data_IF_488702366764
#
_entry.id   IF_488702366764
#
_cell.length_a   1.000
_cell.length_b   1.000
_cell.length_c   1.000
_cell.angle_alpha   90.00
_cell.angle_beta   90.00
_cell.angle_gamma   90.00
#
_symmetry.space_group_name_H-M   'P 1'
#
loop_
_entity.id
_entity.type
_entity.pdbx_description
1 polymer ?
#
# COMPACT_ATOMS: atom_id res chain seq x y z
N UNK A 1 -26.57 3.77 25.95
CA UNK A 1 -25.83 4.16 25.01
C UNK A 1 -25.00 4.95 25.05
N UNK A 2 -23.87 4.69 25.30
CA UNK A 2 -22.63 5.73 25.96
C UNK A 2 -21.67 6.12 24.84
N UNK A 3 -21.49 6.95 25.02
CA UNK A 3 -20.51 8.33 23.84
C UNK A 3 -19.28 7.26 23.55
N UNK A 4 -18.85 6.14 23.86
CA UNK A 4 -17.64 5.24 23.51
C UNK A 4 -18.29 3.94 21.96
N UNK A 5 -19.76 4.10 22.57
CA UNK A 5 -20.74 3.17 21.38
C UNK A 5 -20.84 3.49 19.80
N UNK A 6 -20.55 4.97 20.08
CA UNK A 6 -21.00 6.25 19.01
C UNK A 6 -19.79 6.21 18.25
N UNK A 7 -18.50 6.22 19.06
CA UNK A 7 -17.27 6.30 18.68
C UNK A 7 -16.57 4.83 17.47
N UNK A 8 -16.81 3.85 17.94
CA UNK A 8 -16.58 2.77 17.80
C UNK A 8 -17.64 2.62 16.67
N UNK A 9 -18.93 2.94 16.61
CA UNK A 9 -19.86 2.79 15.00
C UNK A 9 -19.60 3.54 13.86
N UNK A 10 -19.03 4.38 14.29
CA UNK A 10 -18.58 5.48 13.17
C UNK A 10 -17.29 4.76 12.30
N UNK A 11 -16.38 4.61 13.16
CA UNK A 11 -14.94 3.79 13.13
C UNK A 11 -15.28 2.65 11.92
N UNK A 12 -16.25 1.75 12.11
CA UNK A 12 -17.08 0.42 11.88
C UNK A 12 -17.66 0.74 10.32
N UNK A 13 -18.43 1.56 10.23
CA UNK A 13 -19.25 2.42 9.45
C UNK A 13 -17.92 2.86 7.88
N UNK A 14 -17.04 3.32 8.58
CA UNK A 14 -16.45 3.80 7.05
C UNK A 14 -15.85 2.56 6.75
N UNK A 15 -14.82 1.78 7.55
CA UNK A 15 -14.02 0.55 7.33
C UNK A 15 -15.13 -0.48 6.14
N UNK A 16 -16.37 -0.54 6.74
CA UNK A 16 -17.42 -1.30 6.01
C UNK A 16 -17.42 -0.46 4.25
N UNK A 17 -18.02 0.93 4.51
CA UNK A 17 -17.83 1.65 2.91
C UNK A 17 -16.57 1.07 2.35
N UNK A 18 -15.41 1.70 3.02
CA UNK A 18 -13.86 0.68 2.05
C UNK A 18 -14.01 -0.38 1.82
N UNK A 19 -14.44 -1.30 2.30
CA UNK A 19 -14.58 -2.50 1.71
C UNK A 19 -15.56 -2.51 0.80
N UNK A 20 -16.85 -2.42 0.62
CA UNK A 20 -17.69 -2.48 -0.19
C UNK A 20 -17.14 -1.66 -1.40
N UNK A 21 -16.13 -0.72 -1.29
CA UNK A 21 -15.57 0.11 -2.77
C UNK A 21 -14.51 -1.25 -3.41
N UNK A 22 -13.91 -2.10 -2.76
CA UNK A 22 -13.25 -2.75 -3.06
C UNK A 22 -13.37 -3.75 -4.49
N UNK A 23 -12.53 -3.77 -5.33
CA UNK A 23 -12.89 -4.77 -6.89
C UNK A 23 -12.81 -6.52 -6.16
N UNK A 24 -13.72 -7.16 -6.80
CA UNK A 24 -14.03 -8.37 -5.68
C UNK A 24 -13.64 -9.38 -7.02
N UNK A 25 -13.26 -9.21 -8.22
CA UNK A 25 -12.19 -9.92 -9.00
C UNK A 25 -11.42 -9.54 -9.73
N UNK A 26 -10.48 -10.20 -10.61
CA UNK A 26 -9.43 -9.67 -11.50
C UNK A 26 -9.86 -8.36 -12.59
N UNK A 27 -11.11 -8.73 -13.00
CA UNK A 27 -11.61 -7.97 -14.11
C UNK A 27 -12.25 -6.77 -13.13
N UNK A 28 -12.54 -6.86 -12.15
CA UNK A 28 -13.02 -5.42 -11.85
C UNK A 28 -11.96 -4.33 -10.99
N UNK A 29 -10.59 -5.38 -10.89
CA UNK A 29 -9.55 -4.55 -10.62
C UNK A 29 -8.66 -3.52 -11.66
N UNK A 30 -8.63 -2.30 -11.55
CA UNK A 30 -8.69 -1.22 -12.62
C UNK A 30 -6.81 -1.27 -12.28
N UNK A 31 -6.14 -1.10 -13.36
CA UNK A 31 -4.81 -0.70 -13.18
C UNK A 31 -3.70 -2.36 -13.23
N UNK A 32 -2.58 -2.28 -13.08
CA UNK A 32 -1.65 -3.47 -12.82
C UNK A 32 -1.64 -4.16 -13.89
N UNK A 33 -1.70 -3.91 -15.58
CA UNK A 33 -2.64 -4.98 -16.35
C UNK A 33 -1.18 -6.39 -16.52
N UNK A 34 0.13 -6.05 -16.26
CA UNK A 34 0.74 -7.02 -16.34
C UNK A 34 0.83 -7.67 -15.17
N UNK A 35 0.30 -7.42 -14.08
CA UNK A 35 0.67 -8.19 -12.93
C UNK A 35 -0.85 -9.05 -13.04
N UNK A 36 -1.99 -8.54 -13.28
CA UNK A 36 -3.06 -9.10 -13.26
C UNK A 36 -3.34 -10.08 -13.98
N UNK A 37 -2.73 -9.88 -15.94
CA UNK A 37 -2.43 -10.99 -16.97
C UNK A 37 -1.87 -12.10 -16.46
N UNK A 38 -0.66 -12.10 -15.57
CA UNK A 38 -0.06 -13.16 -15.22
C UNK A 38 -0.89 -13.95 -13.95
N UNK A 39 -1.34 -13.22 -13.09
CA UNK A 39 -2.21 -13.25 -11.93
C UNK A 39 -3.01 -14.20 -12.49
N UNK A 40 -4.01 -13.91 -13.62
CA UNK A 40 -5.16 -14.67 -14.52
C UNK A 40 -4.34 -16.20 -14.41
N UNK A 41 -3.41 -16.38 -15.60
CA UNK A 41 -2.98 -17.79 -15.96
C UNK A 41 -2.47 -18.39 -14.92
N UNK A 42 -1.61 -17.77 -13.63
CA UNK A 42 -1.23 -18.73 -12.80
C UNK A 42 -2.67 -19.19 -11.74
N UNK A 43 -3.60 -18.25 -11.48
CA UNK A 43 -4.60 -18.99 -11.00
C UNK A 43 -5.82 -19.99 -11.85
N UNK A 44 -5.57 -19.63 -13.10
CA UNK A 44 -6.14 -20.59 -13.59
C UNK A 44 -5.41 -22.08 -14.38
N UNK A 45 -4.21 -21.87 -13.99
CA UNK A 45 -3.51 -23.09 -13.84
C UNK A 45 -3.21 -24.04 -12.84
N UNK A 46 -3.03 -23.55 -11.57
CA UNK A 46 -3.24 -24.22 -10.48
C UNK A 46 -4.44 -24.48 -10.09
N UNK A 47 -6.21 -23.81 -10.55
CA UNK A 47 -7.26 -24.65 -10.82
C UNK A 47 -7.41 -25.48 -11.34
N UNK A 48 -6.83 -25.69 -12.78
CA UNK A 48 -6.60 -27.18 -13.61
C UNK A 48 -6.35 -27.99 -13.14
N UNK A 49 -5.23 -27.97 -12.50
CA UNK A 49 -4.45 -29.08 -11.59
C UNK A 49 -4.61 -29.45 -10.50
N UNK A 50 -5.82 -28.50 -9.81
CA UNK A 50 -6.01 -29.02 -8.24
C UNK A 50 -5.03 -29.12 -7.22
N UNK A 51 -4.15 -27.48 -7.48
CA UNK A 51 -3.61 -27.63 -6.37
C UNK A 51 -3.70 -26.08 -6.11
N UNK A 52 -3.02 -25.70 -4.79
CA UNK A 52 -2.78 -24.19 -4.27
C UNK A 52 -1.71 -23.46 -5.22
N UNK A 53 -2.20 -22.34 -5.06
CA UNK A 53 -1.46 -21.86 -5.68
C UNK A 53 -0.06 -21.10 -5.23
N UNK A 54 0.90 -21.11 -6.02
CA UNK A 54 2.62 -20.65 -5.73
C UNK A 54 2.62 -19.25 -4.73
N UNK A 55 3.66 -19.54 -4.05
CA UNK A 55 3.53 -17.88 -2.47
C UNK A 55 3.65 -16.99 -3.53
N UNK A 56 2.94 -15.92 -3.01
CA UNK A 56 2.90 -14.60 -4.45
C UNK A 56 3.36 -13.50 -2.86
N UNK A 57 4.34 -12.71 -3.63
CA UNK A 57 4.65 -11.39 -2.93
C UNK A 57 4.40 -10.28 -3.78
N UNK A 58 3.35 -9.43 -2.89
CA UNK A 58 3.33 -8.05 -3.73
C UNK A 58 4.32 -6.82 -2.67
N UNK A 59 4.38 -6.36 -3.50
CA UNK A 59 5.63 -5.19 -3.66
C UNK A 59 5.67 -4.03 -4.01
N UNK A 60 5.52 -2.94 -3.37
CA UNK A 60 5.66 -1.65 -3.71
C UNK A 60 5.27 -0.19 -2.76
N UNK A 61 5.01 0.81 -3.24
CA UNK A 61 4.43 1.82 -2.39
C UNK A 61 2.99 1.49 -1.86
N UNK A 62 2.26 2.55 -0.48
CA UNK A 62 0.99 1.86 -0.10
C UNK A 62 0.32 2.34 -0.94
N UNK A 63 -1.10 1.81 -0.33
CA UNK A 63 -2.18 2.24 -0.82
C UNK A 63 -2.59 1.98 -2.65
N UNK A 64 -1.54 0.70 -3.19
CA UNK A 64 -1.51 0.42 -4.45
C UNK A 64 -2.72 -1.01 -4.46
N UNK A 65 -3.25 -1.11 -3.80
CA UNK A 65 -4.32 -2.42 -3.59
C UNK A 65 -3.63 -3.79 -3.52
N UNK A 66 -2.76 -4.02 -2.65
CA UNK A 66 -1.92 -5.51 -2.24
C UNK A 66 -2.74 -6.30 -1.48
N UNK A 67 -3.37 -5.81 -0.35
CA UNK A 67 -4.30 -6.64 0.05
C UNK A 67 -5.52 -7.01 -0.41
N UNK A 68 -6.14 -6.10 -1.60
CA UNK A 68 -7.30 -6.55 -2.20
C UNK A 68 -7.16 -7.11 -3.43
N UNK A 69 -5.48 -7.21 -3.86
CA UNK A 69 -5.31 -8.60 -4.59
C UNK A 69 -5.32 -9.71 -4.11
N UNK A 70 -4.86 -9.62 -2.49
CA UNK A 70 -4.66 -11.11 -2.03
C UNK A 70 -6.54 -11.75 -1.88
N UNK A 71 -7.17 -11.00 -1.45
CA UNK A 71 -8.45 -11.13 -1.46
C UNK A 71 -9.19 -11.47 -2.76
N UNK A 72 -8.89 -11.01 -3.77
CA UNK A 72 -8.92 -11.71 -4.85
C UNK A 72 -8.40 -12.91 -5.32
N UNK A 73 -7.10 -13.29 -5.03
CA UNK A 73 -6.62 -14.45 -5.52
C UNK A 73 -7.55 -15.26 -4.60
N UNK A 74 -8.10 -15.31 -3.46
CA UNK A 74 -8.40 -15.93 -2.59
C UNK A 74 -9.83 -16.57 -3.44
N UNK A 75 -10.98 -15.18 -3.64
CA UNK A 75 -12.06 -15.47 -4.25
C UNK A 75 -11.86 -16.08 -5.64
N UNK A 76 -10.57 -15.83 -6.32
CA UNK A 76 -10.53 -16.61 -7.73
C UNK A 76 -10.58 -17.97 -7.80
N UNK A 77 -9.28 -18.46 -6.63
CA UNK A 77 -9.21 -19.94 -6.13
C UNK A 77 -10.36 -20.23 -5.72
N UNK A 78 -11.55 -19.94 -4.83
CA UNK A 78 -12.58 -20.27 -4.25
C UNK A 78 -12.00 -21.16 -2.68
N UNK A 79 -11.36 -20.49 -2.66
CA UNK A 79 -10.53 -20.77 -1.07
C UNK A 79 -10.82 -19.56 0.45
N UNK A 80 -10.71 -20.43 1.57
CA UNK A 80 -10.66 -19.18 2.24
C UNK A 80 -9.05 -18.34 2.46
N UNK A 81 -9.68 -17.10 3.28
CA UNK A 81 -8.81 -15.96 3.42
C UNK A 81 -8.74 -15.67 4.55
N UNK A 82 -7.52 -15.65 5.13
CA UNK A 82 -7.17 -15.32 6.59
C UNK A 82 -6.02 -14.12 6.36
N UNK A 83 -6.09 -13.01 6.97
CA UNK A 83 -5.19 -12.00 7.18
C UNK A 83 -4.28 -11.58 8.32
N UNK A 84 -3.66 -11.25 8.38
CA UNK A 84 -2.46 -10.78 9.36
C UNK A 84 -1.65 -10.10 9.15
N UNK A 85 -0.59 -9.56 10.43
CA UNK A 85 0.52 -8.55 9.86
C UNK A 85 1.90 -8.47 10.33
N UNK A 86 2.82 -8.32 9.55
CA UNK A 86 4.26 -8.81 10.53
C UNK A 86 4.34 -8.23 11.93
N UNK A 87 3.96 -7.18 12.60
CA UNK A 87 4.29 -6.56 13.97
C UNK A 87 2.88 -7.35 14.59
N UNK A 88 2.26 -7.92 14.41
CA UNK A 88 0.91 -8.62 15.03
C UNK A 88 1.58 -10.17 15.52
N UNK A 89 2.68 -10.70 14.15
CA UNK A 89 2.87 -11.82 14.64
C UNK A 89 4.33 -11.55 15.65
N UNK A 90 4.11 -11.47 17.00
CA UNK A 90 5.14 -11.32 17.69
C UNK A 90 6.73 -12.83 17.99
N UNK A 91 5.67 -13.69 17.97
CA UNK A 91 6.53 -15.03 18.40
C UNK A 91 6.18 -16.15 17.60
N UNK A 92 6.78 -17.06 17.54
CA UNK A 92 6.78 -17.83 16.46
C UNK A 92 5.52 -18.63 16.89
N UNK A 93 5.07 -18.99 17.82
CA UNK A 93 3.69 -19.65 18.36
C UNK A 93 2.61 -19.09 17.81
N UNK A 94 2.36 -17.74 17.52
CA UNK A 94 1.12 -17.01 17.06
C UNK A 94 1.28 -17.43 15.50
N UNK A 95 2.61 -17.56 14.61
CA UNK A 95 2.23 -17.81 13.79
C UNK A 95 2.14 -19.62 13.16
N UNK A 96 2.74 -20.05 14.36
CA UNK A 96 2.52 -21.71 14.39
C UNK A 96 0.48 -21.92 14.09
N UNK A 97 0.20 -20.84 15.37
CA UNK A 97 -1.22 -21.32 15.53
C UNK A 97 -1.90 -20.74 14.21
N UNK A 98 -1.90 -19.51 13.55
CA UNK A 98 -2.56 -19.41 12.31
C UNK A 98 -2.08 -20.23 11.22
N UNK A 99 -1.16 -21.10 11.24
CA UNK A 99 -0.97 -22.58 9.82
C UNK A 99 -1.35 -23.08 10.42
N UNK A 100 -1.67 -23.59 11.21
CA UNK A 100 -2.05 -25.06 12.02
C UNK A 100 -4.24 -25.07 11.60
N UNK A 101 -4.78 -24.01 11.61
CA UNK A 101 -6.03 -23.39 11.74
C UNK A 101 -6.41 -23.15 9.95
N UNK A 102 -6.12 -23.26 8.87
CA UNK A 102 -5.61 -22.66 7.74
C UNK A 102 -6.31 -24.11 7.02
N UNK A 103 -7.26 -24.61 6.43
CA UNK A 103 -7.67 -25.52 5.05
C UNK A 103 -7.13 -25.39 4.03
N UNK A 104 -7.46 -26.62 3.79
CA UNK A 104 -6.51 -26.85 2.02
C UNK A 104 -6.96 -26.01 1.11
N UNK A 105 -5.80 -25.42 0.70
CA UNK A 105 -5.66 -24.16 -0.26
C UNK A 105 -5.92 -22.90 0.28
N UNK A 106 -6.19 -22.73 1.36
CA UNK A 106 -6.33 -21.16 2.14
C UNK A 106 -5.29 -20.79 1.58
N UNK A 107 -5.59 -19.11 1.80
CA UNK A 107 -4.87 -18.25 1.39
C UNK A 107 -4.42 -17.10 2.74
N UNK A 108 -3.16 -17.27 3.26
CA UNK A 108 -2.79 -16.45 4.15
C UNK A 108 -2.01 -15.55 3.68
N UNK A 109 -2.90 -14.40 4.27
CA UNK A 109 -2.05 -12.73 3.62
C UNK A 109 -0.96 -12.52 4.65
N UNK A 110 0.19 -11.50 4.97
CA UNK A 110 0.54 -11.25 5.43
C UNK A 110 0.94 -9.81 5.13
N UNK A 111 0.55 -8.94 5.78
CA UNK A 111 1.05 -7.24 5.65
C UNK A 111 1.74 -7.05 6.30
N UNK A 112 2.81 -6.02 5.76
CA UNK A 112 3.88 -5.29 6.22
C UNK A 112 5.28 -6.95 6.94
N UNK A 113 5.05 -7.98 5.80
CA UNK A 113 5.83 -8.94 5.80
C UNK A 113 7.51 -8.78 6.56
N UNK A 114 8.07 -7.74 6.06
CA UNK A 114 9.20 -7.38 6.08
C UNK A 114 9.73 -6.75 7.83
N UNK A 115 8.56 -6.79 8.49
CA UNK A 115 8.53 -6.69 10.06
C UNK A 115 8.67 -7.91 10.82
N UNK A 116 8.44 -8.74 10.04
CA UNK A 116 8.34 -10.58 11.08
C UNK A 116 9.66 -10.27 12.09
N UNK A 117 9.58 -10.47 13.01
CA UNK A 117 11.15 -11.12 13.77
C UNK A 117 11.37 -12.50 13.22
N UNK A 118 12.74 -12.46 13.11
CA UNK A 118 13.72 -13.12 12.45
C UNK A 118 13.33 -14.75 12.69
N UNK A 119 13.22 -15.27 14.57
CA UNK A 119 12.76 -16.02 15.29
C UNK A 119 11.49 -16.84 14.37
N UNK A 120 10.46 -15.49 14.00
CA UNK A 120 9.01 -16.05 13.16
C UNK A 120 9.85 -16.36 11.58
N UNK A 121 10.33 -15.77 11.02
CA UNK A 121 10.66 -15.78 9.91
C UNK A 121 11.32 -17.68 9.92
N UNK A 122 12.04 -17.90 10.32
CA UNK A 122 12.99 -19.26 10.63
C UNK A 122 12.05 -20.24 10.84
N UNK A 123 10.63 -19.98 11.42
CA UNK A 123 9.66 -21.15 11.42
C UNK A 123 8.90 -21.07 9.91
N UNK A 124 8.58 -19.91 9.50
CA UNK A 124 8.07 -19.96 7.74
C UNK A 124 8.58 -20.24 6.68
N UNK A 125 10.04 -20.82 6.92
CA UNK A 125 10.34 -21.31 5.75
C UNK A 125 10.13 -22.71 5.86
N UNK A 126 10.22 -24.29 6.35
CA UNK A 126 9.52 -25.21 6.40
C UNK A 126 8.09 -25.35 6.28
N UNK A 127 7.47 -23.98 6.28
CA UNK A 127 5.94 -24.27 6.15
C UNK A 127 5.88 -23.85 4.67
N UNK A 128 6.32 -22.99 4.33
CA UNK A 128 6.59 -22.47 2.87
C UNK A 128 6.78 -23.49 1.82
N UNK A 129 7.90 -24.28 2.04
CA UNK A 129 8.64 -25.32 1.08
C UNK A 129 8.25 -26.75 1.43
N UNK A 130 7.93 -27.03 2.81
CA UNK A 130 7.62 -28.77 2.69
C UNK A 130 6.21 -28.83 3.94
N UNK A 131 5.67 -27.52 3.85
CA UNK A 131 4.56 -27.64 4.40
C UNK A 131 4.05 -28.69 6.17
N UNK A 132 5.22 -27.99 6.66
CA UNK A 132 5.63 -28.51 8.09
C UNK A 132 5.96 -27.23 9.08
N UNK A 133 5.55 -27.68 10.23
CA UNK A 133 6.58 -26.60 11.32
C UNK A 133 7.16 -27.69 12.63
N UNK A 134 8.33 -27.20 12.26
CA UNK A 134 9.03 -27.66 13.24
C UNK A 134 9.04 -26.72 14.78
N UNK A 135 8.37 -27.42 15.86
CA UNK A 135 8.02 -26.57 17.52
C UNK A 135 9.12 -27.00 18.39
N UNK A 136 9.40 -26.13 18.91
CA UNK A 136 10.40 -26.65 20.04
C UNK A 136 9.04 -26.86 21.07
N UNK A 137 9.16 -28.11 22.11
CA UNK A 137 7.90 -28.04 23.15
C UNK A 137 8.52 -28.24 24.36
N UNK A 138 8.81 -27.40 25.73
CA UNK A 138 9.45 -27.78 26.45
C UNK A 138 10.58 -26.50 26.69
N UNK A 139 11.19 -26.87 28.04
CA UNK A 139 12.53 -26.02 28.13
C UNK A 139 13.57 -26.38 28.75
N UNK A 140 14.75 -26.04 28.19
CA UNK A 140 15.94 -27.09 29.35
C UNK A 140 16.43 -28.07 28.06
N UNK A 141 17.07 -28.87 28.85
CA UNK A 141 17.64 -30.51 28.28
C UNK A 141 16.13 -31.07 28.02
N UNK A 142 14.97 -31.14 27.94
CA UNK A 142 13.94 -31.76 27.88
C UNK A 142 13.07 -31.61 27.12
N UNK A 143 13.11 -30.30 26.53
CA UNK A 143 12.98 -29.56 25.07
C UNK A 143 12.49 -30.80 23.51
N UNK A 144 11.57 -30.76 23.35
CA UNK A 144 11.66 -31.79 22.02
C UNK A 144 10.68 -30.83 21.09
N UNK A 145 11.86 -31.31 19.70
CA UNK A 145 11.00 -30.53 18.97
C UNK A 145 10.07 -31.57 18.38
N UNK A 146 8.76 -31.11 17.85
CA UNK A 146 7.72 -31.51 17.18
C UNK A 146 7.30 -31.10 16.33
N UNK A 147 6.93 -32.25 14.93
CA UNK A 147 6.54 -31.70 13.68
C UNK A 147 5.62 -31.88 13.22
N UNK A 148 4.83 -30.99 12.87
CA UNK A 148 3.28 -30.80 12.54
C UNK A 148 2.93 -31.01 10.99
N UNK A 149 2.82 -31.36 9.84
CA UNK A 149 2.20 -30.96 8.96
C UNK A 149 1.02 -30.12 8.94
N UNK A 150 1.20 -29.43 7.83
CA UNK A 150 0.20 -28.03 7.32
C UNK A 150 -0.25 -28.74 6.27
N UNK A 151 -1.43 -28.12 6.05
CA UNK A 151 -2.69 -28.38 4.70
C UNK A 151 -1.51 -28.02 3.39
N UNK A 152 -2.09 -27.89 2.06
CA UNK A 152 -1.73 -27.25 0.95
C UNK A 152 -2.07 -25.64 1.15
N UNK A 153 -1.82 -24.65 1.28
CA UNK A 153 -2.21 -23.08 1.74
C UNK A 153 -1.35 -22.21 0.46
N UNK A 154 -1.60 -20.92 0.17
CA UNK A 154 -0.80 -19.89 -0.46
C UNK A 154 -0.51 -19.04 0.62
N UNK A 155 0.76 -18.54 0.88
CA UNK A 155 0.90 -17.53 1.40
C UNK A 155 1.06 -16.45 0.42
N UNK A 156 0.87 -15.07 0.73
CA UNK A 156 0.45 -13.63 0.41
C UNK A 156 1.26 -12.67 1.08
N UNK A 157 2.44 -12.42 0.50
CA UNK A 157 3.33 -11.69 1.53
C UNK A 157 3.00 -10.79 0.75
N UNK A 158 3.14 -8.89 0.93
CA UNK A 158 2.83 -7.43 1.15
C UNK A 158 3.87 -6.95 1.73
N UNK A 159 4.55 -6.42 1.11
CA UNK A 159 5.61 -5.11 1.74
C UNK A 159 5.84 -4.13 1.10
N UNK A 160 5.98 -2.78 1.85
CA UNK A 160 6.82 -1.21 1.02
C UNK A 160 7.54 -1.50 0.70
N UNK A 161 8.87 -2.29 1.78
CA UNK A 161 9.91 -2.05 1.54
C UNK A 161 10.93 -3.57 1.33
N UNK A 162 10.82 -4.26 -0.06
CA UNK A 162 11.11 -5.24 -0.26
C UNK A 162 12.88 -5.35 -0.35
N UNK A 163 13.50 -4.49 -0.08
CA UNK A 163 14.74 -4.30 0.13
C UNK A 163 15.26 -5.04 1.41
N UNK A 164 14.43 -4.82 2.98
CA UNK A 164 14.41 -5.46 4.03
C UNK A 164 13.50 -6.94 4.25
N UNK A 165 13.19 -7.36 3.18
CA UNK A 165 13.63 -8.82 3.28
C UNK A 165 14.77 -9.47 2.97
N UNK A 166 15.07 -10.34 4.09
CA UNK A 166 15.92 -11.78 3.68
C UNK A 166 15.57 -12.26 2.90
N UNK A 167 17.15 -12.52 1.99
CA UNK A 167 17.24 -13.17 0.82
C UNK A 167 16.09 -14.70 0.77
N UNK A 168 16.55 -15.31 1.89
CA UNK A 168 16.34 -16.88 1.58
C UNK A 168 14.49 -16.51 1.72
N UNK A 169 13.68 -15.48 2.53
CA UNK A 169 12.34 -15.59 2.80
C UNK A 169 11.98 -14.95 1.14
N UNK A 170 12.70 -14.00 0.34
CA UNK A 170 12.58 -13.47 -0.96
C UNK A 170 12.40 -15.05 -2.05
N UNK A 171 13.26 -15.41 -1.86
CA UNK A 171 13.46 -16.60 -2.82
C UNK A 171 12.52 -18.08 -2.79
N UNK A 172 11.96 -17.86 -1.41
CA UNK A 172 10.40 -18.55 -1.20
C UNK A 172 9.37 -18.44 -1.77
N UNK A 173 9.27 -16.97 -2.61
CA UNK A 173 7.76 -16.61 -2.90
C UNK A 173 8.28 -16.84 -4.69
N UNK A 174 7.39 -17.59 -5.00
CA UNK A 174 7.38 -18.47 -6.14
C UNK A 174 6.70 -17.20 -7.59
N UNK A 175 5.94 -16.37 -6.94
CA UNK A 175 5.25 -15.61 -7.74
C UNK A 175 5.62 -13.70 -7.40
N UNK A 176 6.54 -12.92 -7.69
CA UNK A 176 7.02 -11.81 -7.22
C UNK A 176 6.28 -11.13 -8.12
N UNK A 177 5.08 -9.63 -7.69
CA UNK A 177 4.49 -8.88 -8.25
C UNK A 177 4.86 -7.33 -7.62
N UNK A 178 5.50 -6.40 -8.49
CA UNK A 178 5.72 -5.28 -8.50
C UNK A 178 4.34 -4.80 -8.56
N UNK A 179 3.67 -3.13 -7.63
CA UNK A 179 2.66 -2.69 -7.60
C UNK A 179 3.10 -1.27 -7.97
N UNK A 180 2.97 -0.83 -8.89
CA UNK A 180 3.05 0.64 -9.29
C UNK A 180 2.34 1.74 -9.30
N UNK A 181 2.15 3.04 -9.49
CA UNK A 181 1.75 4.35 -9.14
C UNK A 181 0.96 3.53 -10.37
N UNK A 182 -0.52 4.55 -10.55
CA UNK A 182 -1.29 4.35 -11.60
C UNK A 182 -1.40 5.60 -12.16
N UNK A 183 -2.15 5.37 -13.32
CA UNK A 183 -1.86 6.82 -14.41
C UNK A 183 -3.12 7.46 -13.96
N UNK A 184 -3.24 8.56 -14.11
CA UNK A 184 -4.42 9.28 -14.16
C UNK A 184 -6.26 8.69 -14.88
N UNK A 185 -5.71 8.39 -15.88
CA UNK A 185 -6.49 7.42 -16.86
C UNK A 185 -7.43 6.47 -16.02
N UNK A 186 -6.34 5.93 -14.81
CA UNK A 186 -6.46 4.08 -14.11
C UNK A 186 -7.31 4.84 -12.90
N UNK A 187 -6.89 6.14 -12.37
CA UNK A 187 -7.51 6.44 -11.11
C UNK A 187 -8.90 6.84 -11.31
N UNK A 188 -8.92 8.17 -12.65
CA UNK A 188 -10.41 8.39 -13.33
C UNK A 188 -11.59 6.47 -13.00
N UNK A 189 -11.17 5.82 -14.02
CA UNK A 189 -11.87 4.62 -14.00
C UNK A 189 -12.24 4.27 -12.46
N UNK A 190 -11.12 4.19 -10.96
CA UNK A 190 -11.12 3.98 -10.07
C UNK A 190 -12.43 5.16 -9.78
N UNK A 191 -12.12 6.06 -9.47
CA UNK A 191 -13.04 7.16 -8.84
C UNK A 191 -14.44 7.26 -9.34
N UNK A 192 -14.63 7.17 -10.90
CA UNK A 192 -16.08 6.92 -11.40
C UNK A 192 -16.77 5.59 -10.89
N UNK A 193 -16.52 4.11 -10.48
CA UNK A 193 -16.62 2.92 -10.23
C UNK A 193 -16.72 3.54 -9.12
N UNK A 194 -16.19 3.71 -7.65
CA UNK A 194 -16.43 4.33 -6.67
C UNK A 194 -17.28 5.64 -6.52
N UNK A 195 -17.89 6.37 -6.91
CA UNK A 195 -18.32 7.08 -6.94
C UNK A 195 -20.09 6.62 -7.32
N UNK A 196 -20.09 5.66 -8.20
CA UNK A 196 -21.14 4.61 -8.59
C UNK A 196 -22.10 3.91 -7.31
N UNK A 197 -20.84 3.28 -6.89
CA UNK A 197 -21.06 2.69 -5.59
C UNK A 197 -21.51 3.43 -4.46
N UNK A 198 -21.17 4.80 -4.50
CA UNK A 198 -21.76 5.94 -3.26
C UNK A 198 -22.63 6.53 -3.93
N UNK A 199 -23.00 5.91 -4.76
CA UNK A 199 -24.57 6.72 -5.45
C UNK A 199 -24.35 8.11 -5.35
N UNK A 200 -23.37 8.80 -6.16
CA UNK A 200 -22.71 10.18 -6.45
C UNK A 200 -22.94 10.10 -7.88
N UNK A 201 -23.41 11.54 -8.33
CA UNK A 201 -22.62 11.83 -10.02
C UNK A 201 -21.81 12.58 -9.84
N UNK A 202 -20.53 11.80 -10.66
CA UNK A 202 -19.35 12.85 -10.98
C UNK A 202 -19.39 12.86 -12.05
N UNK A 203 -18.93 13.85 -12.62
CA UNK A 203 -19.17 14.42 -14.20
C UNK A 203 -17.80 13.88 -14.92
N UNK A 204 -16.84 13.55 -15.85
CA UNK A 204 -15.73 13.02 -16.85
C UNK A 204 -15.02 13.96 -15.92
N UNK A 205 -15.11 15.44 -16.47
CA UNK A 205 -14.14 16.50 -15.50
C UNK A 205 -13.63 16.48 -14.40
N UNK A 206 -14.42 16.35 -13.21
CA UNK A 206 -14.77 15.79 -11.85
C UNK A 206 -14.13 14.79 -11.55
N UNK A 207 -14.36 13.93 -12.16
CA UNK A 207 -13.57 12.19 -11.69
C UNK A 207 -11.88 12.51 -12.03
N UNK A 208 -11.66 13.67 -13.34
CA UNK A 208 -10.38 13.16 -13.63
C UNK A 208 -9.01 14.39 -12.55
N UNK A 209 -10.07 15.40 -12.08
CA UNK A 209 -9.91 16.52 -10.88
C UNK A 209 -9.21 15.54 -9.99
N UNK A 210 -10.40 14.32 -9.18
CA UNK A 210 -9.94 14.18 -8.29
C UNK A 210 -8.38 13.01 -8.24
N UNK A 211 -8.60 12.20 -9.70
CA UNK A 211 -8.18 11.38 -9.91
C UNK A 211 -6.43 12.34 -10.41
N UNK A 212 -6.18 13.83 -10.71
CA UNK A 212 -4.97 14.11 -10.70
C UNK A 212 -4.45 14.35 -9.49
N UNK A 213 -5.00 14.55 -8.44
CA UNK A 213 -5.17 14.90 -7.11
C UNK A 213 -4.20 13.46 -6.14
N UNK A 214 -4.91 12.73 -6.81
CA UNK A 214 -5.06 11.21 -6.06
C UNK A 214 -3.35 10.82 -5.93
N UNK A 215 -2.30 11.34 -6.10
CA UNK A 215 -0.73 10.51 -5.91
C UNK A 215 -0.54 9.43 -6.47
N UNK A 216 -1.18 8.92 -7.72
CA UNK A 216 -1.19 7.56 -8.10
C UNK A 216 -1.47 6.55 -7.37
N UNK A 217 -2.54 6.79 -6.46
CA UNK A 217 -2.55 5.64 -5.26
C UNK A 217 -4.27 5.29 -5.62
N UNK A 218 -4.82 4.22 -5.59
CA UNK A 218 -6.62 4.09 -5.03
C UNK A 218 -7.03 4.56 -3.76
N UNK A 219 -6.31 4.30 -3.01
CA UNK A 219 -6.41 4.55 -1.43
C UNK A 219 -6.44 6.27 -1.45
N UNK A 220 -5.77 7.09 -1.84
CA UNK A 220 -6.08 8.32 -2.33
C UNK A 220 -7.14 8.88 -2.64
N UNK A 221 -7.87 8.30 -4.04
CA UNK A 221 -8.51 8.82 -4.86
C UNK A 221 -9.98 7.86 -3.98
N UNK A 222 -10.17 7.18 -3.27
CA UNK A 222 -11.24 7.04 -2.47
C UNK A 222 -11.61 7.81 -1.69
N UNK A 223 -10.62 8.50 -0.71
CA UNK A 223 -10.23 9.26 0.44
C UNK A 223 -10.89 10.94 -0.31
N UNK A 224 -10.44 11.12 -1.23
CA UNK A 224 -10.46 12.34 -1.54
C UNK A 224 -11.89 12.62 -2.70
N UNK A 225 -12.52 11.78 -3.05
CA UNK A 225 -13.93 11.20 -3.78
C UNK A 225 -15.07 11.40 -2.30
N UNK A 226 -14.71 10.75 -1.16
CA UNK A 226 -15.60 10.50 -0.09
C UNK A 226 -15.73 12.57 -0.04
N UNK A 227 -14.50 13.11 0.37
CA UNK A 227 -14.22 14.32 0.97
C UNK A 227 -15.22 15.24 -0.08
N UNK A 228 -14.49 15.61 -1.32
CA UNK A 228 -15.78 15.49 -2.52
C UNK A 228 -17.14 15.30 -2.34
N UNK A 229 -17.45 14.15 -2.27
CA UNK A 229 -19.40 14.50 -1.77
C UNK A 229 -19.84 15.15 -0.69
N UNK A 230 -18.48 15.11 0.68
CA UNK A 230 -19.16 15.99 0.94
C UNK A 230 -19.20 17.19 1.08
N UNK A 231 -18.83 17.53 0.63
CA UNK A 231 -18.61 19.29 0.11
C UNK A 231 -20.02 19.19 -1.04
N UNK A 232 -19.97 18.79 -1.83
CA UNK A 232 -20.92 18.74 -2.96
C UNK A 232 -22.29 18.30 -2.02
N UNK A 233 -22.65 17.45 -1.17
CA UNK A 233 -23.79 17.50 -0.45
C UNK A 233 -23.82 19.04 0.49
N UNK A 234 -23.79 19.59 1.46
CA UNK A 234 -23.03 20.36 1.58
C UNK A 234 -23.64 21.71 0.91
N UNK A 235 -23.08 21.67 -0.44
CA UNK A 235 -23.14 23.20 -1.42
C UNK A 235 -24.86 23.15 -1.90
N UNK A 236 -25.19 21.85 -2.08
CA UNK A 236 -26.77 21.52 -2.95
C UNK A 236 -26.06 20.77 -4.15
N UNK A 237 -24.85 20.75 -4.56
CA UNK A 237 -24.57 20.10 -5.92
C UNK A 237 -24.97 18.91 -6.42
N UNK A 238 -25.56 18.35 -7.11
CA UNK A 238 -26.32 16.92 -7.57
C UNK A 238 -25.13 16.64 -8.29
N UNK A 239 -24.29 16.77 -9.07
CA UNK A 239 -23.18 16.24 -9.82
C UNK A 239 -22.09 17.52 -9.32
N UNK A 240 -20.77 16.68 -9.05
CA UNK A 240 -19.66 16.69 -9.35
C UNK A 240 -18.74 17.34 -10.26
N UNK A 241 -18.48 18.31 -10.86
CA UNK A 241 -17.79 19.07 -11.64
C UNK A 241 -16.50 19.65 -11.60
N UNK A 242 -15.33 19.52 -12.53
CA UNK A 242 -14.31 19.63 -12.01
C UNK A 242 -14.20 20.86 -10.78
N UNK A 243 -15.70 21.75 -11.29
CA UNK A 243 -15.38 23.36 -10.15
C UNK A 243 -15.22 23.06 -8.81
N UNK A 244 -16.51 21.94 -8.48
CA UNK A 244 -16.71 21.66 -7.42
C UNK A 244 -15.58 20.89 -7.37
N UNK A 245 -15.23 19.74 -7.86
CA UNK A 245 -13.57 18.96 -6.93
C UNK A 245 -12.69 19.88 -7.29
N UNK A 246 -12.15 20.99 -7.79
CA UNK A 246 -11.13 21.63 -7.33
C UNK A 246 -11.12 22.52 -5.88
N UNK A 247 -12.36 23.18 -6.08
CA UNK A 247 -12.78 23.77 -4.93
C UNK A 247 -12.56 23.12 -3.44
N UNK A 248 -13.31 21.86 -3.69
CA UNK A 248 -13.42 20.73 -2.44
C UNK A 248 -11.73 20.72 -2.15
N UNK A 249 -10.98 20.52 -3.01
CA UNK A 249 -9.99 19.77 -2.87
C UNK A 249 -8.80 20.82 -2.23
N UNK A 250 -9.01 22.03 -2.75
CA UNK A 250 -8.25 23.29 -2.43
C UNK A 250 -8.41 23.20 -0.96
N UNK A 251 -9.53 23.14 -0.51
CA UNK A 251 -10.46 24.04 0.91
C UNK A 251 -9.50 22.61 1.97
N UNK A 252 -9.32 21.85 1.52
CA UNK A 252 -8.32 20.54 1.83
C UNK A 252 -7.01 20.49 2.02
N UNK A 253 -6.68 21.94 1.45
CA UNK A 253 -4.95 22.10 1.33
C UNK A 253 -4.32 20.90 0.47
N UNK A 254 -4.63 20.30 -0.80
CA UNK A 254 -4.30 19.45 -1.69
C UNK A 254 -4.34 20.26 -2.82
N UNK A 255 -3.44 20.80 -3.56
CA UNK A 255 -2.89 21.13 -4.63
C UNK A 255 -3.28 20.78 -5.72
N UNK A 256 -3.10 21.08 -6.78
CA UNK A 256 -3.14 20.51 -8.45
C UNK A 256 -2.21 19.52 -9.11
N UNK A 257 -1.13 19.13 -8.14
CA UNK A 257 -0.40 17.73 -8.06
C UNK A 257 -0.62 16.78 -7.19
N UNK A 258 -1.47 17.29 -5.86
CA UNK A 258 -1.92 16.03 -5.19
C UNK A 258 -1.19 16.20 -3.94
N UNK A 259 0.01 17.32 -4.03
CA UNK A 259 0.75 17.51 -2.56
C UNK A 259 -0.06 18.62 -1.73
N UNK A 260 -0.18 17.58 -0.49
CA UNK A 260 -0.58 18.49 0.74
C UNK A 260 -0.15 19.17 1.70
N UNK A 261 -0.21 20.19 2.69
CA UNK A 261 0.66 20.68 3.49
C UNK A 261 1.97 20.18 4.34
N UNK A 262 2.00 18.45 4.34
CA UNK A 262 3.02 18.04 4.69
C UNK A 262 4.10 17.73 3.71
N UNK A 263 3.52 17.55 2.59
CA UNK A 263 4.15 17.44 1.47
C UNK A 263 5.13 18.90 1.27
N UNK A 264 4.61 19.86 1.30
CA UNK A 264 4.86 21.34 1.02
C UNK A 264 5.91 21.61 2.20
N UNK A 265 5.57 21.15 3.37
CA UNK A 265 6.67 21.82 4.49
C UNK A 265 7.73 20.89 4.44
N UNK A 266 7.65 19.72 3.93
CA UNK A 266 9.16 18.85 3.64
C UNK A 266 9.91 19.31 2.62
N UNK A 267 9.21 19.95 1.29
CA UNK A 267 9.70 20.26 0.27
C UNK A 267 10.17 21.81 1.22
N UNK A 268 9.65 22.77 1.29
CA UNK A 268 10.40 24.06 2.33
C UNK A 268 11.29 24.00 2.89
N UNK A 269 11.30 22.69 3.71
CA UNK A 269 12.56 22.46 4.60
C UNK A 269 13.63 22.22 3.82
N UNK A 270 13.70 21.78 2.84
CA UNK A 270 14.87 21.35 1.94
C UNK A 270 15.66 22.27 1.39
N UNK A 271 14.54 23.20 0.53
CA UNK A 271 15.03 24.34 0.10
C UNK A 271 15.43 25.44 0.65
N UNK A 272 14.72 26.11 2.24
CA UNK A 272 15.00 26.96 2.92
C UNK A 272 16.14 27.15 3.86
N UNK A 273 16.04 25.89 5.00
CA UNK A 273 16.87 25.57 5.88
C UNK A 273 18.60 24.84 4.69
N UNK A 274 17.96 24.17 4.14
CA UNK A 274 19.26 23.54 3.54
C UNK A 274 19.83 23.43 2.38
N UNK A 275 19.09 25.04 1.58
CA UNK A 275 19.93 24.86 0.31
C UNK A 275 18.93 24.12 -0.67
N UNK A 276 18.47 23.53 -1.01
CA UNK A 276 17.86 22.10 -1.73
C UNK A 276 18.81 21.11 -0.83
N UNK A 277 19.70 20.80 -0.45
CA UNK A 277 20.30 19.34 0.17
C UNK A 277 21.57 19.34 -0.30
N UNK A 278 22.42 17.99 0.12
CA UNK A 278 21.42 17.11 0.29
C UNK A 278 22.04 16.93 2.37
N UNK A 279 20.41 16.74 2.28
CA UNK A 279 20.07 16.21 3.67
C UNK A 279 19.74 15.39 4.29
N UNK A 280 20.19 14.43 5.56
CA UNK A 280 19.66 12.88 5.85
C UNK A 280 18.23 13.38 6.59
N UNK A 281 17.68 12.01 5.97
CA UNK A 281 16.47 11.71 6.37
C UNK A 281 15.75 11.83 8.13
N UNK A 282 16.83 11.47 9.06
CA UNK A 282 16.70 11.80 10.19
C UNK A 282 16.50 13.11 10.89
N UNK A 283 17.40 14.35 10.11
CA UNK A 283 17.29 15.59 10.34
C UNK A 283 16.15 16.28 9.63
N UNK A 284 15.46 15.61 8.65
CA UNK A 284 14.49 15.93 8.06
C UNK A 284 12.90 15.49 9.01
N UNK A 285 12.87 14.11 9.74
CA UNK A 285 12.05 13.31 11.05
C UNK A 285 12.04 14.52 11.71
N UNK A 286 13.49 14.94 11.96
CA UNK A 286 13.30 15.83 13.76
C UNK A 286 12.71 16.82 13.31
N UNK A 287 13.07 17.78 11.89
CA UNK A 287 12.76 19.20 11.70
C UNK A 287 11.09 18.92 11.27
N UNK A 288 10.20 18.03 10.83
CA UNK A 288 9.19 17.83 10.58
C UNK A 288 8.49 17.36 11.84
N UNK A 289 8.98 16.79 12.59
CA UNK A 289 8.21 16.24 13.97
C UNK A 289 7.40 14.83 13.60
N UNK A 290 8.29 14.03 12.67
CA UNK A 290 7.19 12.68 11.87
C UNK A 290 8.27 11.89 12.02
N UNK A 291 7.45 10.09 12.34
CA UNK A 291 8.53 9.66 12.45
C UNK A 291 9.29 9.14 11.24
N UNK A 292 10.70 8.85 10.58
CA UNK A 292 11.39 8.36 9.80
C UNK A 292 11.16 7.51 8.45
N UNK A 293 9.84 6.44 8.92
CA UNK A 293 9.14 5.68 8.43
C UNK A 293 7.69 6.77 7.94
N UNK A 294 7.53 6.93 8.28
CA UNK A 294 6.47 8.15 7.78
C UNK A 294 7.15 9.33 6.40
N UNK A 295 8.16 9.64 6.64
CA UNK A 295 8.86 10.39 5.44
C UNK A 295 9.28 9.30 4.26
N UNK A 296 10.13 7.97 4.43
CA UNK A 296 10.42 7.30 3.72
C UNK A 296 8.96 6.49 2.79
N UNK A 297 7.97 6.15 3.85
CA UNK A 297 6.78 5.61 2.92
C UNK A 297 5.81 5.90 2.43
N UNK A 298 5.59 7.22 3.37
CA UNK A 298 4.36 8.08 2.67
C UNK A 298 4.52 8.83 2.00
N UNK A 299 5.64 10.20 2.21
CA UNK A 299 5.95 11.59 1.83
C UNK A 299 6.65 10.98 0.47
N UNK A 300 8.22 10.50 0.66
CA UNK A 300 9.26 10.55 -0.57
C UNK A 300 8.50 9.84 -1.97
N UNK A 301 8.06 8.09 -1.66
CA UNK A 301 7.83 7.98 -2.53
C UNK A 301 6.82 8.70 -3.90
N UNK A 302 6.03 9.44 -3.60
CA UNK A 302 5.00 10.08 -4.44
C UNK A 302 6.18 11.37 -4.98
N UNK A 303 6.91 11.97 -4.13
CA UNK A 303 8.06 12.96 -4.94
C UNK A 303 9.09 12.48 -5.29
N UNK A 304 9.52 11.35 -5.05
CA UNK A 304 10.38 11.05 -6.32
C UNK A 304 9.78 10.54 -7.21
N UNK A 305 8.67 9.87 -7.53
CA UNK A 305 7.88 9.80 -9.00
C UNK A 305 7.74 10.59 -9.57
N UNK A 306 7.09 11.94 -8.92
CA UNK A 306 7.11 13.11 -10.21
C UNK A 306 8.01 13.88 -10.11
N UNK A 307 9.29 13.43 -9.54
CA UNK A 307 10.73 14.14 -9.87
C UNK A 307 11.06 15.24 -9.25
N UNK A 308 10.26 15.60 -7.71
CA UNK A 308 10.74 16.50 -7.08
C UNK A 308 11.98 16.56 -6.39
N UNK A 309 12.17 15.49 -5.88
CA UNK A 309 13.10 15.03 -5.05
C UNK A 309 14.00 14.07 -5.75
N UNK A 310 15.48 13.84 -5.50
CA UNK A 310 16.24 12.87 -5.11
C UNK A 310 16.78 12.23 -4.27
N UNK A 311 17.12 10.62 -4.14
CA UNK A 311 17.65 10.34 -2.91
C UNK A 311 18.70 9.81 -3.48
N UNK A 312 20.44 9.87 -2.85
CA UNK A 312 21.57 10.35 -3.17
C UNK A 312 22.12 9.75 -1.83
N UNK A 313 23.35 9.37 -1.85
CA UNK A 313 23.94 8.47 -0.98
C UNK A 313 24.51 9.69 0.27
N UNK A 314 24.42 10.79 -0.27
CA UNK A 314 24.78 12.07 0.90
C UNK A 314 23.07 12.65 1.41
N UNK A 315 22.42 11.75 1.06
CA UNK A 315 20.71 12.24 1.38
C UNK A 315 19.63 12.80 0.34
N UNK A 316 18.81 13.71 0.66
CA UNK A 316 17.87 14.12 0.05
C UNK A 316 18.11 15.15 -0.19
N UNK A 317 17.94 15.64 -2.38
CA UNK A 317 18.04 16.66 -2.55
C UNK A 317 16.76 16.87 -3.34
N UNK A 318 16.27 18.49 -3.58
CA UNK A 318 15.74 19.08 -3.75
C UNK A 318 15.87 19.03 -5.67
N UNK A 319 15.06 18.67 -6.46
CA UNK A 319 15.44 18.79 -7.64
C UNK A 319 14.44 20.03 -8.18
N UNK A 320 14.97 20.46 -9.82
CA UNK A 320 14.64 21.38 -10.36
C UNK A 320 13.23 21.57 -10.12
N UNK A 321 12.33 20.68 -10.66
CA UNK A 321 10.96 20.63 -10.31
C UNK A 321 10.47 20.65 -8.73
N UNK A 322 10.62 20.62 -7.67
CA UNK A 322 10.61 20.80 -6.45
C UNK A 322 11.03 22.42 -6.40
N UNK A 323 11.48 22.87 -6.84
CA UNK A 323 12.18 24.42 -6.61
C UNK A 323 10.68 25.53 -7.56
N UNK A 324 10.43 24.82 -8.95
CA UNK A 324 9.77 25.46 -9.46
C UNK A 324 8.21 25.52 -8.68
N UNK A 325 8.06 24.24 -8.01
CA UNK A 325 6.69 24.01 -7.23
C UNK A 325 6.32 24.93 -6.48
N UNK A 326 7.39 25.49 -5.95
CA UNK A 326 7.85 26.13 -4.37
C UNK A 326 7.88 27.73 -4.89
N UNK A 327 7.70 27.84 -5.97
CA UNK A 327 8.06 29.53 -6.78
C UNK A 327 9.44 29.46 -6.41
N UNK A 328 10.60 28.64 -6.27
CA UNK A 328 12.21 29.52 -5.99
C UNK A 328 12.74 29.06 -7.45
N UNK A 329 13.76 30.16 -7.28
CA UNK A 329 14.57 29.51 -8.43
C UNK A 329 15.76 28.68 -8.00
N UNK A 330 15.92 27.49 -8.72
CA UNK A 330 17.22 26.74 -7.99
C UNK A 330 18.46 27.52 -8.37
N UNK A 331 19.27 26.67 -6.89
CA UNK A 331 20.50 27.35 -7.11
C UNK A 331 21.54 27.38 -8.13
N UNK A 332 22.52 28.13 -8.90
CA UNK A 332 23.16 28.16 -10.60
C UNK A 332 23.68 26.16 -10.41
N UNK A 333 24.18 25.59 -9.27
CA UNK A 333 24.97 24.99 -8.75
C UNK A 333 24.17 23.65 -9.01
N UNK A 334 22.77 23.46 -8.95
CA UNK A 334 22.00 22.33 -8.96
C UNK A 334 21.52 22.03 -10.54
N UNK A 335 22.59 22.69 -11.38
CA UNK A 335 22.18 21.92 -12.83
C UNK A 335 23.45 21.54 -13.29
N UNK A 336 24.45 21.28 -12.71
CA UNK A 336 25.90 20.21 -12.81
C UNK A 336 26.50 18.88 -12.33
N UNK A 337 25.07 18.71 -11.23
CA UNK A 337 25.50 17.17 -10.71
C UNK A 337 24.82 16.01 -10.63
N UNK A 338 23.90 15.82 -11.94
CA UNK A 338 23.18 14.76 -11.88
C UNK A 338 23.42 13.53 -13.28
N UNK A 339 24.22 13.61 -13.79
CA UNK A 339 25.15 12.59 -14.48
C UNK A 339 26.92 12.65 -14.41
N UNK A 340 27.38 12.76 -13.43
CA UNK A 340 29.09 12.53 -13.49
C UNK A 340 28.82 11.30 -12.52
#
# INVERSE_FOLDING_TARGET
>A
MTDSDRLLSSGRRTEDVDAALRPKSLEEFVGQRAARENLRVFIQAAKARGEALDHVLFFGPPGLGKTTLAQIIAREMGVGFRSTSGPVIAKSGDLAALLTNLEDGDVLFIDEIHRLNPAVEEVLYPAMEDRALDLMIGEGPSARSVRIDLPRFTLVGATTRQGLLTQPLRDRFGIPVRLNFYTVDELEKVVTRAARLLDLHVAPDGAQEIAKRSRGTPRIAGRLLRRVRDFANVLGEETVHARVADQSLTRLEVDALGLDSMDRRYLTMIADIYKGGPVGVETLAAGLSEPRDTIEEVIEPYLIQIGMIARTARGRCLNVAGWKHLGLTPPSTAQEGLFD
#
